data_IF_460315944270
#
_entry.id   IF_460315944270
#
_cell.length_a   1.000
_cell.length_b   1.000
_cell.length_c   1.000
_cell.angle_alpha   90.00
_cell.angle_beta   90.00
_cell.angle_gamma   90.00
#
_symmetry.space_group_name_H-M   'P 1'
#
loop_
_entity.id
_entity.type
_entity.pdbx_description
1 polymer ?
#
# COMPACT_ATOMS: atom_id res chain seq x y z
N UNK A 1 -15.06 11.16 26.29
CA UNK A 1 -14.12 9.84 26.56
C UNK A 1 -13.19 10.14 25.84
N UNK A 2 -11.64 10.99 26.24
CA UNK A 2 -10.43 11.29 25.97
C UNK A 2 -9.95 10.30 25.13
N UNK A 3 -10.30 10.21 23.12
CA UNK A 3 -9.36 9.33 22.46
C UNK A 3 -7.57 10.02 22.75
N UNK A 4 -6.76 8.65 22.98
CA UNK A 4 -5.35 9.05 22.80
C UNK A 4 -4.86 9.21 21.94
N UNK A 5 -4.14 10.52 21.62
CA UNK A 5 -3.67 10.48 20.73
C UNK A 5 -2.35 10.05 20.75
N UNK A 6 -2.09 8.23 20.22
CA UNK A 6 -0.80 7.94 20.19
C UNK A 6 -0.16 8.69 19.45
N UNK A 7 1.18 8.95 20.24
CA UNK A 7 2.34 9.63 19.56
C UNK A 7 3.10 8.41 18.81
N UNK A 8 3.38 9.04 17.09
CA UNK A 8 4.38 8.88 16.54
C UNK A 8 5.45 8.03 16.81
N UNK A 9 5.81 7.37 18.11
CA UNK A 9 7.21 6.74 18.24
C UNK A 9 6.96 6.03 19.94
N UNK A 10 5.69 5.98 20.33
CA UNK A 10 5.21 5.21 21.11
C UNK A 10 4.86 3.56 20.98
N UNK A 11 4.81 3.23 19.85
CA UNK A 11 4.98 1.95 18.87
C UNK A 11 6.16 1.09 18.83
N UNK A 12 7.68 2.57 18.58
CA UNK A 12 8.85 1.93 18.45
C UNK A 12 9.05 1.89 19.74
N UNK A 13 8.62 2.51 21.08
CA UNK A 13 9.11 2.60 22.07
C UNK A 13 8.75 0.94 22.93
N UNK A 14 7.77 0.63 22.03
CA UNK A 14 7.12 -0.90 23.05
C UNK A 14 7.75 -1.61 22.35
N UNK A 15 7.95 -1.90 21.14
CA UNK A 15 9.38 -2.74 20.65
C UNK A 15 10.59 -3.32 20.77
N UNK A 16 10.79 -2.02 21.16
CA UNK A 16 12.60 -1.58 20.85
C UNK A 16 12.99 -2.12 22.25
N UNK A 17 12.06 -1.79 23.52
CA UNK A 17 12.60 -2.61 25.08
C UNK A 17 12.45 -4.12 25.25
N UNK A 18 11.72 -4.74 23.88
CA UNK A 18 11.74 -6.16 24.57
C UNK A 18 12.80 -6.58 23.52
N UNK A 19 12.99 -6.21 22.35
CA UNK A 19 14.42 -6.69 21.44
C UNK A 19 15.49 -6.08 22.19
N UNK A 20 15.68 -4.93 22.87
CA UNK A 20 17.13 -4.42 23.40
C UNK A 20 17.38 -5.37 24.48
N UNK A 21 16.23 -5.89 25.50
CA UNK A 21 16.18 -6.79 25.98
C UNK A 21 17.03 -8.25 25.50
N UNK A 22 16.26 -8.86 24.55
CA UNK A 22 16.58 -9.97 24.19
C UNK A 22 18.21 -10.36 23.20
N UNK A 23 18.34 -8.78 22.42
CA UNK A 23 19.64 -9.25 22.02
C UNK A 23 20.42 -8.74 22.74
N UNK A 24 20.10 -8.29 24.32
CA UNK A 24 21.36 -7.99 25.28
C UNK A 24 21.36 -9.45 26.28
N UNK A 25 20.68 -10.31 26.04
CA UNK A 25 20.40 -11.20 27.00
C UNK A 25 21.54 -12.70 25.80
N UNK A 26 21.39 -12.51 24.23
CA UNK A 26 21.35 -13.21 23.42
C UNK A 26 22.72 -12.82 23.31
N UNK A 27 23.59 -11.39 23.52
CA UNK A 27 24.74 -11.15 23.23
C UNK A 27 25.78 -11.10 24.61
N UNK A 28 25.20 -11.24 25.68
CA UNK A 28 25.87 -11.36 27.03
C UNK A 28 26.14 -13.01 27.09
N UNK A 29 24.92 -13.95 26.72
CA UNK A 29 24.70 -15.04 26.63
C UNK A 29 26.41 -16.16 25.83
N UNK A 30 26.11 -15.17 24.31
CA UNK A 30 27.26 -15.41 23.53
C UNK A 30 28.32 -15.08 23.97
N UNK A 31 28.70 -13.90 24.92
CA UNK A 31 30.10 -13.74 24.84
C UNK A 31 30.61 -14.43 26.64
N UNK A 32 29.45 -14.92 27.11
CA UNK A 32 30.30 -15.60 28.73
C UNK A 32 30.52 -16.87 28.13
N UNK A 33 29.91 -17.39 27.08
CA UNK A 33 30.29 -18.97 26.61
C UNK A 33 29.68 -19.29 25.42
N UNK A 34 31.07 -18.92 24.39
CA UNK A 34 31.15 -19.17 23.06
C UNK A 34 31.15 -20.64 22.91
N UNK A 35 30.03 -21.58 23.18
CA UNK A 35 30.04 -22.39 22.78
C UNK A 35 28.83 -22.35 20.99
N UNK A 36 29.63 -23.06 20.26
CA UNK A 36 28.69 -23.31 18.56
C UNK A 36 27.54 -23.73 18.70
N UNK A 37 27.26 -24.42 19.80
CA UNK A 37 25.74 -24.97 20.22
C UNK A 37 24.72 -23.56 21.04
N UNK A 38 25.71 -22.97 22.02
CA UNK A 38 25.05 -21.61 22.63
C UNK A 38 24.86 -20.42 21.56
N UNK A 39 25.64 -20.36 20.37
CA UNK A 39 25.59 -19.72 19.10
C UNK A 39 24.03 -19.90 18.54
N UNK A 40 23.83 -21.54 18.17
CA UNK A 40 22.71 -21.43 17.60
C UNK A 40 21.25 -21.62 17.92
N UNK A 41 21.76 -22.12 19.40
CA UNK A 41 20.24 -22.07 20.56
C UNK A 41 20.03 -20.68 20.00
N UNK A 42 20.81 -19.59 20.63
CA UNK A 42 20.56 -18.23 20.60
C UNK A 42 19.63 -17.43 19.39
N UNK A 43 20.25 -17.99 17.96
CA UNK A 43 19.74 -17.68 17.41
C UNK A 43 18.62 -18.20 16.69
N UNK A 44 18.51 -19.31 16.67
CA UNK A 44 17.16 -20.19 16.57
C UNK A 44 15.97 -20.10 17.70
N UNK A 45 16.10 -19.16 18.94
CA UNK A 45 15.29 -18.52 19.74
C UNK A 45 15.09 -17.43 19.02
N UNK A 46 15.84 -16.31 18.42
CA UNK A 46 15.49 -15.37 18.24
C UNK A 46 14.55 -15.56 17.27
N UNK A 47 15.08 -16.28 15.64
CA UNK A 47 14.11 -16.51 15.03
C UNK A 47 12.47 -17.28 15.16
N UNK A 48 12.43 -18.04 16.50
CA UNK A 48 11.53 -18.16 16.80
C UNK A 48 10.42 -17.29 17.41
N UNK A 49 10.82 -16.34 18.04
CA UNK A 49 10.50 -15.60 18.67
C UNK A 49 10.30 -13.98 17.76
N UNK A 50 10.82 -13.63 17.01
CA UNK A 50 10.46 -13.40 15.59
C UNK A 50 9.56 -13.81 14.97
N UNK A 51 9.29 -15.42 14.62
CA UNK A 51 7.99 -15.72 13.90
C UNK A 51 6.34 -15.41 14.99
N UNK A 52 6.86 -15.91 16.09
CA UNK A 52 5.75 -15.64 17.04
C UNK A 52 4.97 -14.15 17.45
N UNK A 53 5.93 -13.11 16.97
CA UNK A 53 5.53 -11.76 17.34
C UNK A 53 4.98 -11.58 15.89
N UNK A 54 5.83 -11.82 14.73
CA UNK A 54 5.13 -11.91 13.30
C UNK A 54 3.68 -12.51 12.96
N UNK A 55 3.92 -13.42 13.45
CA UNK A 55 2.28 -14.01 13.60
C UNK A 55 1.34 -14.23 14.31
N UNK A 56 1.76 -13.54 15.21
CA UNK A 56 0.81 -12.60 16.66
C UNK A 56 0.23 -11.21 16.36
N UNK A 57 0.74 -10.42 15.44
CA UNK A 57 0.68 -8.91 14.96
C UNK A 57 -0.27 -9.38 13.30
N UNK A 58 0.64 -10.16 12.75
CA UNK A 58 -0.16 -10.58 11.47
C UNK A 58 -2.15 -10.94 11.65
N UNK A 59 -1.93 -11.49 12.53
CA UNK A 59 -3.48 -12.02 13.30
C UNK A 59 -4.44 -10.46 13.57
N UNK A 60 -3.65 -9.83 14.86
CA UNK A 60 -4.46 -9.02 15.39
C UNK A 60 -4.73 -7.43 13.91
N UNK A 61 -3.58 -7.13 13.34
CA UNK A 61 -4.18 -6.43 11.79
C UNK A 61 -5.15 -7.34 11.01
N UNK A 62 -4.95 -8.38 10.63
CA UNK A 62 -6.51 -9.38 10.28
C UNK A 62 -7.58 -9.07 11.12
N UNK A 63 -7.64 -9.56 12.12
CA UNK A 63 -8.78 -9.36 12.89
C UNK A 63 -9.31 -7.58 12.86
N UNK A 64 -8.47 -7.05 13.43
CA UNK A 64 -8.94 -5.21 13.27
C UNK A 64 -9.61 -5.03 12.08
N UNK A 65 -9.14 -5.50 11.19
CA UNK A 65 -9.53 -5.07 9.56
C UNK A 65 -10.94 -6.15 9.31
N UNK A 66 -11.42 -6.77 9.98
CA UNK A 66 -12.61 -7.54 9.64
C UNK A 66 -13.70 -7.14 11.33
N UNK A 67 -13.02 -6.11 11.97
CA UNK A 67 -14.14 -5.09 12.33
C UNK A 67 -14.11 -4.20 11.75
N UNK A 68 -15.70 -4.08 11.21
CA UNK A 68 -16.67 -3.29 10.39
C UNK A 68 -16.54 -1.90 10.70
N UNK A 69 -15.14 -1.43 10.03
CA UNK A 69 -14.86 0.53 10.17
C UNK A 69 -16.43 0.89 10.32
N UNK A 70 -16.78 2.35 11.41
CA UNK A 70 -18.14 2.52 11.97
C UNK A 70 -17.83 3.54 11.00
N UNK A 71 -19.05 3.64 10.07
CA UNK A 71 -19.33 4.73 9.30
C UNK A 71 -19.80 6.12 9.67
N UNK A 72 -18.17 6.84 9.90
CA UNK A 72 -18.52 8.17 10.41
C UNK A 72 -19.04 8.97 9.18
N UNK A 73 -19.73 9.56 9.40
CA UNK A 73 -20.07 10.41 8.03
C UNK A 73 -19.03 11.40 7.68
N UNK A 74 -18.99 11.04 6.22
CA UNK A 74 -17.60 12.22 5.71
C UNK A 74 -18.01 13.48 5.93
N UNK A 75 -17.45 14.46 6.75
CA UNK A 75 -17.02 15.76 6.47
C UNK A 75 -16.29 16.25 5.31
N UNK A 76 -17.04 16.98 5.02
CA UNK A 76 -16.26 17.87 3.49
C UNK A 76 -14.81 18.51 3.69
N UNK A 77 -14.74 19.05 4.81
CA UNK A 77 -13.86 19.72 5.53
C UNK A 77 -12.45 18.42 5.65
N UNK A 78 -12.55 17.34 5.67
CA UNK A 78 -11.75 16.29 5.79
C UNK A 78 -10.60 16.45 4.58
N UNK A 79 -9.09 16.67 4.95
CA UNK A 79 -7.89 16.41 4.34
C UNK A 79 -8.15 14.93 3.45
N UNK A 80 -7.63 14.35 2.49
CA UNK A 80 -7.55 13.70 1.39
C UNK A 80 -5.99 12.93 1.40
N UNK A 81 -5.53 12.16 1.30
CA UNK A 81 -4.36 11.51 0.71
C UNK A 81 -4.60 10.57 0.59
N UNK A 82 -4.43 10.56 -1.27
CA UNK A 82 -4.40 9.09 -1.53
C UNK A 82 -3.43 8.95 -2.48
N UNK A 83 -2.74 7.61 -2.55
CA UNK A 83 -1.67 6.94 -3.00
C UNK A 83 -2.21 5.53 -4.24
N UNK A 84 -1.79 6.18 -5.55
CA UNK A 84 -2.44 5.83 -6.69
C UNK A 84 -1.01 4.67 -7.26
N UNK A 85 -1.01 3.06 -7.00
CA UNK A 85 -0.18 2.34 -8.05
C UNK A 85 -0.02 2.04 -9.10
N UNK A 86 0.42 2.82 -10.46
CA UNK A 86 0.17 2.36 -11.28
C UNK A 86 1.10 1.51 -11.89
N UNK A 87 0.39 0.59 -12.98
CA UNK A 87 0.77 -0.75 -13.62
C UNK A 87 1.30 -0.77 -14.99
N UNK A 88 2.56 -1.24 -15.16
CA UNK A 88 2.77 -0.63 -16.77
C UNK A 88 1.50 -1.11 -17.58
N UNK A 89 1.44 -0.16 -18.91
CA UNK A 89 0.56 -0.67 -19.96
C UNK A 89 -0.55 -0.32 -19.25
N UNK A 90 -1.87 -1.62 -20.04
CA UNK A 90 -3.27 -1.13 -19.71
C UNK A 90 -3.73 -0.92 -18.31
N UNK A 91 -3.28 -1.66 -17.36
CA UNK A 91 -3.15 -1.35 -16.00
C UNK A 91 -3.57 -0.10 -15.60
N UNK A 92 -2.21 0.80 -16.06
CA UNK A 92 -1.94 2.48 -15.75
C UNK A 92 -3.97 3.09 -16.15
N UNK A 93 -3.99 2.47 -17.44
CA UNK A 93 -5.30 2.74 -17.84
C UNK A 93 -6.85 2.41 -17.22
N UNK A 94 -6.75 1.37 -16.80
CA UNK A 94 -7.45 1.03 -15.94
C UNK A 94 -8.28 1.59 -14.48
N UNK A 95 -6.45 1.72 -14.32
CA UNK A 95 -6.53 2.90 -12.78
C UNK A 95 -7.01 3.70 -13.08
N UNK A 96 -6.70 4.71 -14.10
CA UNK A 96 -7.23 6.11 -14.35
C UNK A 96 -8.46 6.15 -14.63
N UNK A 97 -9.23 5.44 -15.21
CA UNK A 97 -10.54 5.15 -15.82
C UNK A 97 -11.42 4.76 -14.64
N UNK A 98 -10.97 3.98 -13.51
CA UNK A 98 -11.66 4.04 -12.09
C UNK A 98 -11.62 5.12 -11.24
N UNK A 99 -10.70 6.19 -12.01
CA UNK A 99 -10.46 6.74 -11.03
C UNK A 99 -11.51 8.08 -11.99
N UNK A 100 -12.04 8.03 -13.12
CA UNK A 100 -12.98 8.84 -13.57
C UNK A 100 -14.11 8.28 -14.05
N UNK A 101 -15.01 8.90 -12.38
CA UNK A 101 -16.22 9.02 -12.30
C UNK A 101 -17.26 10.26 -12.74
N UNK A 102 -16.32 11.28 -13.04
CA UNK A 102 -17.18 12.66 -13.29
C UNK A 102 -16.97 13.37 -12.74
N UNK A 103 -17.01 12.90 -11.15
CA UNK A 103 -16.47 13.60 -10.14
C UNK A 103 -15.22 14.67 -9.96
N UNK A 104 -14.98 15.73 -9.59
CA UNK A 104 -14.14 16.56 -9.85
C UNK A 104 -14.11 17.91 -8.86
N UNK A 105 -14.50 17.42 -7.43
CA UNK A 105 -14.23 18.23 -6.32
C UNK A 105 -12.87 17.68 -5.54
N UNK A 106 -11.83 18.05 -5.89
CA UNK A 106 -10.61 17.46 -4.89
C UNK A 106 -10.16 18.39 -4.36
N UNK A 107 -10.68 19.78 -3.84
CA UNK A 107 -9.92 20.87 -3.04
C UNK A 107 -9.08 20.37 -1.92
N UNK A 108 -9.68 19.36 -0.85
CA UNK A 108 -8.92 19.03 0.31
C UNK A 108 -8.00 17.82 -0.06
N UNK A 109 -7.90 17.31 -1.55
CA UNK A 109 -7.91 16.22 -1.41
C UNK A 109 -6.19 16.15 -1.96
N UNK A 110 -4.94 15.31 -2.11
CA UNK A 110 -3.90 14.87 -2.52
C UNK A 110 -3.41 13.55 -3.12
N UNK A 111 -3.31 13.77 -4.46
CA UNK A 111 -3.27 12.64 -5.38
C UNK A 111 -1.82 12.10 -5.73
N UNK A 112 -0.89 11.38 -4.90
CA UNK A 112 -0.14 11.07 -5.43
C UNK A 112 0.05 9.42 -6.55
N UNK A 113 0.90 9.44 -7.94
CA UNK A 113 1.18 8.60 -8.54
C UNK A 113 2.05 8.46 -8.18
N UNK A 114 2.17 6.22 -8.04
CA UNK A 114 3.48 5.99 -8.03
C UNK A 114 3.53 5.15 -9.49
N UNK A 115 4.62 5.20 -10.31
CA UNK A 115 4.92 4.50 -11.54
C UNK A 115 6.77 4.05 -11.49
N UNK A 116 6.50 2.94 -12.09
CA UNK A 116 7.85 2.10 -12.53
C UNK A 116 9.03 2.86 -13.43
N UNK A 117 10.34 2.33 -12.77
CA UNK A 117 11.29 3.33 -14.13
C UNK A 117 11.20 2.63 -15.03
N UNK A 118 11.39 3.76 -16.33
CA UNK A 118 11.14 3.27 -17.49
C UNK A 118 9.77 2.86 -17.95
N UNK A 119 8.71 3.35 -17.61
CA UNK A 119 6.89 3.40 -18.69
C UNK A 119 6.87 4.76 -18.97
N UNK A 120 7.28 5.25 -19.75
CA UNK A 120 7.49 6.59 -20.19
C UNK A 120 5.45 6.55 -20.99
N UNK A 121 4.43 4.99 -20.62
CA UNK A 121 3.63 5.25 -21.38
C UNK A 121 2.84 5.65 -20.02
N UNK A 122 2.90 5.06 -19.11
CA UNK A 122 2.04 5.42 -17.73
C UNK A 122 2.33 6.92 -17.38
N UNK A 123 2.95 7.66 -17.64
CA UNK A 123 3.27 9.37 -17.42
C UNK A 123 2.18 9.63 -18.43
N UNK A 124 2.14 9.68 -19.90
CA UNK A 124 1.75 10.62 -21.05
C UNK A 124 0.40 9.97 -20.42
N UNK A 125 -0.26 9.09 -20.00
CA UNK A 125 -1.89 8.60 -19.96
C UNK A 125 -2.20 9.07 -18.46
N UNK A 126 -0.88 9.59 -17.26
CA UNK A 126 -1.26 10.02 -16.33
C UNK A 126 -1.34 11.68 -16.55
N UNK A 127 -0.65 12.61 -17.53
CA UNK A 127 -0.53 13.43 -18.22
C UNK A 127 -1.70 14.00 -18.68
N UNK A 128 -2.30 13.27 -19.59
CA UNK A 128 -3.77 13.85 -20.31
C UNK A 128 -4.71 13.31 -19.30
N UNK A 129 -4.74 12.37 -18.39
CA UNK A 129 -5.78 12.17 -16.81
C UNK A 129 -6.11 13.55 -16.35
N UNK A 130 -5.05 14.07 -15.73
CA UNK A 130 -4.58 15.45 -14.72
C UNK A 130 -5.20 16.25 -15.83
N UNK A 131 -4.71 16.66 -17.06
CA UNK A 131 -4.93 17.53 -17.74
C UNK A 131 -6.10 17.42 -18.26
N UNK A 132 -7.06 16.46 -18.39
CA UNK A 132 -8.71 16.15 -18.44
C UNK A 132 -9.20 16.69 -17.46
N UNK A 133 -9.26 16.37 -16.20
CA UNK A 133 -9.76 16.46 -14.98
C UNK A 133 -9.27 18.16 -15.18
N UNK A 134 -8.30 18.58 -14.91
CA UNK A 134 -8.52 20.49 -14.49
C UNK A 134 -9.37 21.02 -15.93
N UNK A 135 -9.15 20.47 -16.75
CA UNK A 135 -9.99 21.06 -17.51
C UNK A 135 -11.60 21.16 -17.39
N UNK A 136 -12.04 19.86 -17.14
CA UNK A 136 -13.19 19.87 -16.32
C UNK A 136 -13.92 20.33 -15.13
N UNK A 137 -13.00 20.47 -14.16
CA UNK A 137 -12.70 21.30 -12.69
C UNK A 137 -13.11 22.71 -13.03
N UNK A 138 -12.42 23.86 -13.98
CA UNK A 138 -12.82 24.78 -14.29
C UNK A 138 -13.51 25.01 -14.92
N UNK A 139 -15.04 23.71 -16.35
CA UNK A 139 -15.83 23.94 -16.49
C UNK A 139 -16.82 23.88 -15.81
N UNK A 140 -16.77 23.24 -14.36
CA UNK A 140 -17.69 23.51 -13.45
C UNK A 140 -17.50 24.41 -11.77
N UNK A 141 -16.09 24.80 -12.29
CA UNK A 141 -15.78 26.26 -11.11
C UNK A 141 -15.19 25.82 -9.73
N UNK A 142 -14.46 24.09 -10.04
CA UNK A 142 -14.36 23.21 -8.91
C UNK A 142 -12.74 23.62 -9.20
N UNK A 143 -11.77 23.34 -7.74
CA UNK A 143 -10.09 22.96 -7.72
C UNK A 143 -10.22 21.10 -7.85
N UNK A 144 -9.29 20.96 -9.26
CA UNK A 144 -8.75 19.60 -9.12
C UNK A 144 -7.98 19.23 -7.57
N UNK A 145 -7.53 20.09 -6.95
CA UNK A 145 -6.66 19.76 -5.41
C UNK A 145 -5.64 19.95 -5.95
N UNK A 146 -4.43 18.81 -5.69
CA UNK A 146 -2.76 19.05 -6.16
C UNK A 146 -2.25 17.27 -6.27
N UNK A 147 -1.65 17.44 -7.35
CA UNK A 147 -1.18 15.83 -7.29
C UNK A 147 0.46 15.92 -7.66
N UNK A 148 1.09 14.46 -7.13
CA UNK A 148 2.92 14.32 -7.25
C UNK A 148 3.15 13.05 -8.14
N UNK A 149 4.08 12.62 -8.82
CA UNK A 149 4.53 12.08 -9.74
C UNK A 149 5.67 10.95 -8.63
N UNK A 150 5.78 9.55 -8.17
CA UNK A 150 7.00 9.53 -7.95
C UNK A 150 7.02 8.15 -8.28
N UNK A 151 8.64 8.17 -8.84
CA UNK A 151 9.09 7.29 -9.93
C UNK A 151 9.74 5.92 -9.21
N UNK A 152 9.16 4.53 -8.73
CA UNK A 152 10.29 3.91 -8.06
C UNK A 152 11.10 2.76 -9.50
N UNK A 153 11.71 1.80 -8.73
CA UNK A 153 12.95 1.11 -9.27
C UNK A 153 11.92 -0.14 -9.50
N UNK A 154 12.07 -0.23 -11.20
CA UNK A 154 11.41 -1.76 -11.56
C UNK A 154 11.42 -2.84 -10.79
N UNK A 155 10.68 -3.77 -10.07
CA UNK A 155 10.79 -5.07 -9.59
C UNK A 155 11.83 -5.84 -10.44
N UNK A 156 11.02 -5.83 -11.72
CA UNK A 156 11.37 -6.94 -12.57
C UNK A 156 11.83 -6.11 -13.70
N UNK A 157 12.76 -6.32 -14.80
CA UNK A 157 12.88 -5.87 -16.10
C UNK A 157 12.51 -7.21 -16.94
N UNK A 158 11.85 -6.94 -18.21
CA UNK A 158 11.47 -7.80 -19.43
C UNK A 158 12.89 -8.37 -19.86
N UNK A 159 13.25 -9.58 -19.90
CA UNK A 159 14.75 -10.55 -20.26
C UNK A 159 15.57 -10.75 -18.93
N UNK A 160 15.35 -10.13 -17.82
CA UNK A 160 15.77 -10.17 -16.86
C UNK A 160 16.07 -11.76 -16.53
N UNK A 161 16.86 -11.96 -15.94
CA UNK A 161 17.15 -13.76 -15.26
C UNK A 161 16.36 -13.47 -14.06
N UNK A 162 16.03 -14.92 -13.66
CA UNK A 162 14.86 -14.88 -12.19
C UNK A 162 16.19 -14.45 -10.94
N UNK A 163 17.66 -14.78 -11.45
CA UNK A 163 18.68 -14.58 -10.38
C UNK A 163 19.10 -13.46 -9.75
N UNK A 164 18.37 -12.41 -10.90
CA UNK A 164 19.23 -10.93 -10.82
C UNK A 164 17.73 -10.14 -10.07
N UNK A 165 16.45 -10.79 -10.27
CA UNK A 165 15.23 -10.78 -9.98
C UNK A 165 15.10 -10.33 -8.69
N UNK A 166 15.61 -10.76 -7.60
CA UNK A 166 15.64 -10.92 -5.72
C UNK A 166 16.57 -9.05 -5.31
N UNK A 167 17.20 -8.93 -6.22
CA UNK A 167 18.22 -8.04 -5.80
C UNK A 167 17.41 -6.62 -6.32
N UNK A 168 17.20 -6.29 -7.80
CA UNK A 168 16.02 -5.07 -8.06
C UNK A 168 14.81 -4.94 -7.19
N UNK A 169 13.92 -6.54 -7.06
CA UNK A 169 12.74 -6.37 -6.50
C UNK A 169 13.38 -5.46 -4.54
N UNK A 170 13.85 -6.26 -4.11
CA UNK A 170 14.88 -5.11 -3.08
C UNK A 170 15.06 -3.98 -2.83
N UNK A 171 15.64 -3.61 -4.28
CA UNK A 171 15.55 -2.04 -4.53
C UNK A 171 14.62 -1.34 -4.88
N UNK A 172 13.53 -1.96 -5.46
CA UNK A 172 12.15 -1.59 -5.29
C UNK A 172 11.05 -1.32 -4.14
N UNK A 173 11.49 -2.55 -3.36
CA UNK A 173 11.09 -2.31 -1.94
C UNK A 173 11.26 -1.04 -1.14
N UNK A 174 12.42 -1.02 -1.48
CA UNK A 174 13.67 0.21 -0.49
C UNK A 174 12.92 1.51 -1.18
N UNK A 175 12.86 1.79 -2.27
CA UNK A 175 12.08 3.27 -3.39
C UNK A 175 10.88 2.79 -2.75
N UNK A 176 10.13 2.67 -2.87
CA UNK A 176 8.76 2.10 -2.01
C UNK A 176 8.78 2.80 -0.79
N UNK A 177 9.51 2.30 0.27
CA UNK A 177 9.65 2.56 1.63
C UNK A 177 9.65 4.27 1.52
N UNK A 178 10.62 4.62 0.88
CA UNK A 178 11.04 6.19 0.48
C UNK A 178 9.86 6.96 -0.04
N UNK A 179 9.23 6.44 -0.53
CA UNK A 179 8.35 7.14 -1.21
C UNK A 179 6.70 6.83 -0.34
N UNK A 180 6.59 6.32 0.43
CA UNK A 180 5.72 6.12 1.62
C UNK A 180 5.86 6.51 2.92
N UNK A 181 7.52 6.93 2.99
CA UNK A 181 7.37 7.65 4.46
C UNK A 181 7.84 9.65 4.54
N UNK A 182 8.22 9.61 2.70
CA UNK A 182 8.48 11.05 2.77
C UNK A 182 7.40 11.77 2.30
N UNK A 183 6.15 12.31 3.26
CA UNK A 183 5.32 13.55 2.80
C UNK A 183 5.28 14.43 1.76
N UNK A 184 4.17 14.80 1.17
CA UNK A 184 4.29 15.59 0.05
C UNK A 184 4.49 17.14 0.62
N UNK A 185 5.23 17.84 -0.21
CA UNK A 185 5.66 19.47 0.36
C UNK A 185 4.41 19.77 -0.29
N UNK A 186 3.20 19.67 0.50
CA UNK A 186 1.97 21.01 0.29
C UNK A 186 1.37 20.83 1.92
N UNK A 187 0.12 21.49 1.81
CA UNK A 187 -0.26 21.52 3.20
C UNK A 187 -1.33 20.57 3.43
N UNK A 188 -1.44 19.65 2.82
CA UNK A 188 -1.72 18.49 3.31
C UNK A 188 -0.90 17.08 3.60
N UNK A 189 0.11 17.65 3.26
CA UNK A 189 1.48 16.82 3.63
C UNK A 189 2.00 17.24 4.80
N UNK A 190 1.85 18.44 5.06
CA UNK A 190 2.01 19.03 6.60
C UNK A 190 0.97 18.65 7.47
N UNK A 191 -0.41 18.32 7.29
CA UNK A 191 -0.82 17.94 8.39
C UNK A 191 -1.49 15.79 8.47
N UNK A 192 -1.03 15.58 7.10
CA UNK A 192 -1.19 13.78 6.48
C UNK A 192 0.47 13.47 6.39
N UNK A 193 1.02 13.21 7.11
CA UNK A 193 2.40 12.37 7.04
C UNK A 193 2.20 11.32 6.09
N UNK A 194 1.38 10.57 6.29
CA UNK A 194 1.17 9.09 5.55
C UNK A 194 -0.09 8.88 4.44
N UNK A 195 -0.48 8.63 3.37
CA UNK A 195 -1.28 8.51 2.43
C UNK A 195 -2.28 7.76 3.73
N UNK A 196 -4.19 8.24 3.67
CA UNK A 196 -4.47 7.41 4.44
C UNK A 196 -5.25 6.12 3.07
N UNK A 197 -4.96 6.04 2.58
CA UNK A 197 -5.67 5.14 0.98
C UNK A 197 -4.75 4.98 0.01
N UNK A 198 -4.19 3.39 -0.52
CA UNK A 198 -3.19 3.15 -1.19
C UNK A 198 -4.15 2.36 -2.62
N UNK A 199 -4.41 2.47 -3.42
CA UNK A 199 -4.84 2.06 -4.37
C UNK A 199 -4.07 1.48 -5.27
N UNK A 200 -4.65 0.12 -5.62
CA UNK A 200 -3.55 -0.67 -7.12
C UNK A 200 -4.57 -1.96 -7.18
N UNK A 201 -4.20 -1.85 -8.95
CA UNK A 201 -4.56 -2.96 -9.91
C UNK A 201 -3.80 -3.61 -10.44
N UNK A 202 -2.37 -3.33 -10.48
CA UNK A 202 -1.08 -3.63 -11.17
C UNK A 202 -0.52 -4.93 -10.35
N UNK A 203 0.57 -5.66 -11.48
CA UNK A 203 0.68 -7.00 -10.45
C UNK A 203 1.78 -7.10 -9.61
N UNK A 204 3.10 -7.19 -10.17
CA UNK A 204 4.58 -6.93 -9.15
C UNK A 204 4.43 -5.76 -8.30
N UNK A 205 4.34 -4.43 -8.76
CA UNK A 205 4.90 -3.25 -7.86
C UNK A 205 3.47 -3.07 -6.81
N UNK A 206 2.09 -3.61 -7.34
CA UNK A 206 1.08 -3.61 -6.46
C UNK A 206 1.29 -4.31 -5.35
N UNK A 207 1.76 -5.61 -5.52
CA UNK A 207 2.34 -6.72 -4.66
C UNK A 207 3.49 -6.03 -3.30
N UNK A 208 4.25 -5.33 -4.29
CA UNK A 208 5.51 -4.99 -3.11
C UNK A 208 4.77 -3.70 -2.53
N UNK A 209 4.13 -3.14 -2.78
CA UNK A 209 3.73 -1.89 -2.17
C UNK A 209 2.58 -1.99 -0.82
N UNK A 210 1.71 -3.08 -1.62
CA UNK A 210 1.22 -4.29 -0.37
C UNK A 210 2.40 -4.75 0.78
N UNK A 211 3.30 -5.20 0.77
CA UNK A 211 3.94 -6.09 1.31
C UNK A 211 4.71 -4.81 2.01
N UNK A 212 5.32 -4.11 1.64
CA UNK A 212 6.12 -2.36 2.22
C UNK A 212 4.99 -1.78 3.40
N UNK A 213 3.81 -1.34 3.14
CA UNK A 213 2.69 -1.03 3.67
C UNK A 213 2.53 -2.39 4.92
N UNK A 214 2.35 -3.11 4.98
CA UNK A 214 1.86 -4.37 5.58
C UNK A 214 3.18 -4.73 6.92
N UNK A 215 4.69 -4.62 6.12
CA UNK A 215 5.91 -4.30 7.22
C UNK A 215 5.87 -3.17 8.08
N UNK A 216 5.79 -2.29 7.42
CA UNK A 216 5.25 -1.16 8.21
C UNK A 216 4.42 -0.72 9.49
N UNK A 217 3.56 -1.24 9.03
CA UNK A 217 2.25 -1.72 9.85
C UNK A 217 2.32 -2.59 11.27
N UNK A 218 3.31 -3.52 10.89
CA UNK A 218 3.58 -4.85 11.93
C UNK A 218 4.70 -4.49 12.44
N UNK A 219 5.82 -3.48 12.41
CA UNK A 219 6.82 -2.90 13.10
C UNK A 219 6.17 -1.06 13.70
N UNK A 220 5.29 -1.40 13.70
CA UNK A 220 4.29 0.07 14.39
C UNK A 220 5.55 1.44 13.62
N UNK A 221 5.93 0.87 12.64
CA UNK A 221 6.22 2.51 11.83
C UNK A 221 5.54 3.34 11.44
N UNK A 222 4.00 2.97 11.30
CA UNK A 222 2.83 3.84 10.80
C UNK A 222 1.85 2.94 11.44
N UNK A 223 0.95 4.13 11.84
CA UNK A 223 -0.48 3.87 12.86
C UNK A 223 -1.43 2.93 12.02
N UNK A 224 -1.79 2.27 12.43
CA UNK A 224 -2.79 1.15 11.86
C UNK A 224 -3.59 1.33 10.69
N UNK A 225 -4.43 2.63 11.25
CA UNK A 225 -5.15 3.30 10.58
C UNK A 225 -5.09 4.64 9.24
N UNK A 226 -3.46 4.21 9.11
CA UNK A 226 -3.06 4.71 7.64
C UNK A 226 -3.08 3.89 6.95
N UNK A 227 -2.75 4.47 5.55
CA UNK A 227 -2.21 3.37 4.58
C UNK A 227 -3.23 1.97 4.61
N UNK A 228 -4.45 2.06 4.08
CA UNK A 228 -5.68 1.29 3.84
C UNK A 228 -4.99 1.01 2.25
N UNK A 229 -4.70 -0.04 2.12
CA UNK A 229 -4.56 -0.55 1.06
C UNK A 229 -5.36 -1.85 0.24
N UNK A 230 -5.98 -0.99 -0.60
CA UNK A 230 -6.86 -1.61 -1.61
C UNK A 230 -6.74 -2.02 -3.05
N UNK A 231 -6.40 -3.37 -2.97
CA UNK A 231 -6.36 -4.15 -4.27
C UNK A 231 -7.54 -3.84 -5.17
N UNK A 232 -7.96 -3.49 -6.63
CA UNK A 232 -9.03 -4.25 -7.05
C UNK A 232 -8.22 -4.81 -8.37
N UNK A 233 -8.84 -6.23 -8.47
CA UNK A 233 -8.94 -7.11 -9.57
C UNK A 233 -9.00 -6.83 -10.90
N UNK A 234 -9.08 -5.61 -11.43
CA UNK A 234 -9.27 -5.40 -13.05
C UNK A 234 -9.58 -6.22 -14.05
N UNK A 235 -10.49 -5.74 -15.05
CA UNK A 235 -10.98 -6.72 -16.25
C UNK A 235 -10.04 -7.35 -17.09
N UNK A 236 -8.57 -7.92 -16.38
CA UNK A 236 -7.36 -7.86 -17.03
C UNK A 236 -7.38 -9.88 -16.97
N UNK A 237 -8.67 -10.41 -16.28
CA UNK A 237 -9.16 -11.85 -15.77
C UNK A 237 -10.42 -12.10 -15.90
N UNK A 238 -11.35 -12.78 -16.51
CA UNK A 238 -12.45 -12.99 -16.46
C UNK A 238 -12.71 -14.16 -15.86
N UNK A 239 -12.26 -15.09 -15.93
CA UNK A 239 -12.23 -16.35 -15.03
C UNK A 239 -11.38 -16.88 -13.94
N UNK A 240 -10.27 -16.16 -13.69
CA UNK A 240 -9.78 -16.54 -12.46
C UNK A 240 -8.88 -15.47 -11.71
N UNK A 241 -8.47 -15.54 -10.62
CA UNK A 241 -7.40 -14.50 -9.82
C UNK A 241 -5.93 -14.19 -10.62
N UNK A 242 -5.47 -13.03 -10.63
CA UNK A 242 -4.56 -12.75 -11.31
C UNK A 242 -3.04 -13.56 -10.01
N UNK A 243 -2.39 -13.48 -10.60
CA UNK A 243 -0.78 -14.32 -9.86
C UNK A 243 -1.03 -13.45 -8.55
N UNK A 244 -1.15 -12.12 -8.48
CA UNK A 244 -1.08 -11.21 -7.58
C UNK A 244 -1.91 -10.99 -6.99
N UNK A 245 -3.52 -10.81 -7.39
CA UNK A 245 -4.99 -11.75 -6.80
C UNK A 245 -4.50 -12.44 -6.00
N UNK A 246 -4.15 -13.42 -6.55
CA UNK A 246 -3.39 -14.97 -5.65
C UNK A 246 -3.30 -14.75 -4.32
N UNK A 247 -2.15 -14.03 -4.40
CA UNK A 247 -0.91 -14.13 -3.55
C UNK A 247 -1.68 -12.98 -2.22
N UNK A 248 -2.20 -12.00 -3.06
CA UNK A 248 -2.90 -10.92 -1.94
C UNK A 248 -4.43 -11.33 -0.77
N UNK A 249 -4.69 -12.17 -2.07
CA UNK A 249 -6.13 -12.99 -1.40
C UNK A 249 -5.83 -14.25 -0.31
N UNK A 250 -3.95 -14.41 -0.69
CA UNK A 250 -3.87 -15.94 0.38
C UNK A 250 -3.07 -15.52 1.83
N UNK A 251 -2.47 -14.15 1.23
CA UNK A 251 -1.40 -13.82 2.29
C UNK A 251 -2.10 -12.92 3.18
N UNK A 252 -3.00 -12.30 2.61
CA UNK A 252 -4.09 -11.18 3.62
C UNK A 252 -3.29 -9.80 3.94
N UNK A 253 -2.70 -9.29 2.85
CA UNK A 253 -1.54 -8.44 2.89
C UNK A 253 -2.49 -7.28 2.79
N UNK A 254 -3.27 -7.26 1.83
CA UNK A 254 -4.67 -5.81 1.50
C UNK A 254 -5.59 -5.69 2.29
N UNK A 255 -5.61 -4.69 2.80
CA UNK A 255 -6.93 -4.51 3.54
C UNK A 255 -8.02 -4.32 3.05
N UNK A 256 -8.60 -3.97 1.77
CA UNK A 256 -9.40 -4.69 1.08
C UNK A 256 -9.20 -5.22 0.02
N UNK A 257 -10.00 -6.00 -0.15
CA UNK A 257 -9.53 -7.01 -1.62
C UNK A 257 -10.80 -7.14 -2.58
N UNK A 258 -11.01 -6.16 -3.23
CA UNK A 258 -12.08 -6.12 -4.65
C UNK A 258 -11.80 -7.16 -5.89
N UNK A 259 -12.78 -7.95 -6.44
CA UNK A 259 -12.76 -8.15 -8.04
C UNK A 259 -14.25 -7.82 -8.60
N UNK A 260 -13.71 -7.28 -9.77
CA UNK A 260 -14.79 -6.28 -10.60
C UNK A 260 -15.79 -7.33 -11.21
N UNK A 261 -15.13 -8.78 -11.97
CA UNK A 261 -15.97 -9.66 -12.43
C UNK A 261 -16.46 -10.34 -11.34
N UNK A 262 -17.96 -10.41 -11.40
CA UNK A 262 -19.31 -10.94 -10.53
C UNK A 262 -18.89 -12.63 -9.98
N UNK A 263 -18.86 -13.71 -11.12
CA UNK A 263 -18.67 -14.66 -11.16
C UNK A 263 -17.37 -14.98 -10.34
N UNK A 264 -16.15 -14.22 -10.73
CA UNK A 264 -14.86 -14.44 -9.78
C UNK A 264 -15.05 -14.00 -8.13
N UNK A 265 -15.64 -13.13 -7.98
CA UNK A 265 -16.08 -12.50 -6.68
C UNK A 265 -16.91 -13.48 -6.08
N UNK A 266 -17.61 -14.17 -6.50
CA UNK A 266 -18.33 -15.24 -5.80
C UNK A 266 -17.68 -16.48 -5.85
N UNK A 267 -16.75 -16.75 -6.87
CA UNK A 267 -15.82 -18.07 -6.83
C UNK A 267 -14.97 -18.20 -5.53
N UNK A 268 -14.28 -16.88 -5.58
CA UNK A 268 -13.32 -16.70 -4.44
C UNK A 268 -13.88 -16.14 -3.19
N UNK A 269 -15.15 -15.71 -3.17
CA UNK A 269 -15.90 -15.25 -1.93
C UNK A 269 -15.65 -13.53 -1.36
N UNK A 270 -15.30 -12.89 -2.34
CA UNK A 270 -14.34 -11.82 -2.06
C UNK A 270 -15.44 -10.54 -2.52
N UNK A 271 -14.96 -9.16 -1.92
CA UNK A 271 -16.44 -8.59 -2.67
C UNK A 271 -16.28 -8.22 -4.14
N UNK A 272 -17.23 -8.01 -4.41
CA UNK A 272 -17.51 -7.73 -6.21
C UNK A 272 -17.52 -6.07 -5.93
N UNK A 273 -16.58 -5.52 -6.34
CA UNK A 273 -16.38 -3.82 -6.58
C UNK A 273 -17.63 -3.39 -8.14
N UNK A 274 -17.91 -4.40 -8.27
CA UNK A 274 -18.82 -3.38 -9.51
C UNK A 274 -17.86 -2.99 -10.54
N UNK A 275 -18.65 -3.08 -11.80
CA UNK A 275 -18.55 -2.81 -13.09
C UNK A 275 -18.13 -1.00 -13.10
N UNK A 276 -16.99 -0.99 -13.66
CA UNK A 276 -16.45 0.31 -13.61
C UNK A 276 -17.17 0.97 -14.79
N UNK A 277 -17.58 2.32 -14.59
CA UNK A 277 -18.31 3.18 -15.23
C UNK A 277 -17.74 3.30 -16.31
N UNK A 278 -17.90 3.15 -17.80
CA UNK A 278 -17.32 3.74 -18.47
C UNK A 278 -17.96 4.96 -18.92
N UNK A 279 -16.75 5.87 -18.79
CA UNK A 279 -17.28 7.40 -19.02
C UNK A 279 -18.42 7.88 -18.77
N UNK A 280 -18.64 8.13 -17.40
CA UNK A 280 -19.68 9.06 -16.70
C UNK A 280 -19.22 10.60 -17.32
N UNK A 281 -17.98 10.93 -18.04
CA UNK A 281 -17.83 12.38 -18.75
C UNK A 281 -18.48 12.46 -19.79
N UNK A 282 -19.52 11.93 -20.28
CA UNK A 282 -21.02 12.02 -21.12
C UNK A 282 -21.12 13.58 -21.04
N UNK A 283 -21.10 14.21 -21.86
CA UNK A 283 -21.68 16.07 -22.23
C UNK A 283 -22.98 15.78 -21.96
#
# INVERSE_FOLDING_TARGET
MQMSKTQPGAGLAILVKPLISAIAIGTFSVLAFPTWTALISTYLLLLIGLCIFMTTRQIELVRRRAEPATKQGRRDDTLDYFLFVLGSGGHTKEMLMMMDDGYCGFQNAHRRYLVSSGDRMSNHHLEEYETGLVALCKAKDLDPGTFDLSVVTRARNVHQSIWSTPLTGLLSILDIFLVLLTPPDNRIGAELRYPTQIFSNGPATGFFVALAVHLLKVFYIVPENAMSFIYIESWARISTLSLTGKLLHHTGLADIFMVQHPEVAAKYKVVNGGEMVFNSRQP
#
